data_IF_529072876751
#
_entry.id   IF_529072876751
#
_cell.length_a   1.000
_cell.length_b   1.000
_cell.length_c   1.000
_cell.angle_alpha   90.00
_cell.angle_beta   90.00
_cell.angle_gamma   90.00
#
_symmetry.space_group_name_H-M   'P 1'
#
loop_
_entity.id
_entity.type
_entity.pdbx_description
1 polymer ?
#
# COMPACT_ATOMS: atom_id res chain seq x y z
N UNK A 1 11.57 27.77 -1.78
CA UNK A 1 12.01 26.63 -2.79
C UNK A 1 12.99 25.71 -1.42
N UNK A 2 14.31 26.32 -0.75
CA UNK A 2 15.00 25.62 -0.04
C UNK A 2 14.45 25.66 1.79
N UNK A 3 13.52 26.35 1.97
CA UNK A 3 12.67 26.69 3.17
C UNK A 3 11.69 25.89 3.71
N UNK A 4 11.18 25.06 2.00
CA UNK A 4 10.25 24.61 1.87
C UNK A 4 10.79 22.90 2.31
N UNK A 5 11.63 22.58 1.55
CA UNK A 5 12.10 21.15 1.50
C UNK A 5 12.46 21.33 3.02
N UNK A 6 12.88 21.88 3.77
CA UNK A 6 13.58 21.42 5.17
C UNK A 6 12.68 21.19 5.96
N UNK A 7 11.34 21.90 5.71
CA UNK A 7 10.06 21.95 6.56
C UNK A 7 9.26 20.73 6.26
N UNK A 8 9.15 20.17 4.66
CA UNK A 8 8.74 18.78 4.61
C UNK A 8 9.66 18.07 4.97
N UNK A 9 11.18 17.74 5.27
CA UNK A 9 12.37 17.27 5.86
C UNK A 9 11.92 16.67 7.36
N UNK A 10 11.54 17.98 7.83
CA UNK A 10 11.57 17.90 9.42
C UNK A 10 10.19 17.17 9.42
N UNK A 11 9.19 17.23 9.10
CA UNK A 11 7.76 16.67 9.08
C UNK A 11 8.26 15.84 9.06
N UNK A 12 8.47 14.36 8.01
CA UNK A 12 9.14 13.73 7.51
C UNK A 12 10.02 12.70 9.14
N UNK A 13 11.01 13.64 9.37
CA UNK A 13 11.70 13.20 10.39
C UNK A 13 10.89 12.88 11.83
N UNK A 14 9.57 13.74 12.21
CA UNK A 14 8.87 13.83 13.11
C UNK A 14 8.25 12.66 13.10
N UNK A 15 7.91 11.68 12.23
CA UNK A 15 6.52 10.89 12.04
C UNK A 15 7.50 9.52 12.07
N UNK A 16 9.01 9.23 11.27
CA UNK A 16 9.58 7.99 11.69
C UNK A 16 9.03 7.40 12.11
N UNK A 17 9.62 7.46 13.86
CA UNK A 17 9.62 6.83 15.21
C UNK A 17 8.07 5.99 14.90
N UNK A 18 6.83 7.21 14.92
CA UNK A 18 5.23 6.34 15.58
C UNK A 18 4.57 5.85 14.07
N UNK A 19 5.67 6.06 12.91
CA UNK A 19 5.35 5.02 11.93
C UNK A 19 5.96 3.56 11.61
N UNK A 20 6.95 3.98 12.04
CA UNK A 20 8.14 2.17 12.08
C UNK A 20 7.13 1.64 13.42
N UNK A 21 6.71 2.14 14.51
CA UNK A 21 5.85 1.18 15.05
C UNK A 21 4.59 0.49 14.12
N UNK A 22 3.99 1.57 14.13
CA UNK A 22 2.30 1.13 13.08
C UNK A 22 2.84 0.20 12.21
N UNK A 23 4.21 0.26 11.40
CA UNK A 23 4.58 -0.67 10.81
C UNK A 23 4.87 -2.35 10.94
N UNK A 24 5.59 -1.89 12.12
CA UNK A 24 5.53 -3.68 13.24
C UNK A 24 4.67 -4.36 13.93
N UNK A 25 3.36 -3.21 13.91
CA UNK A 25 2.33 -3.63 14.25
C UNK A 25 1.79 -4.26 13.27
N UNK A 26 1.65 -3.92 12.03
CA UNK A 26 1.14 -4.02 10.65
C UNK A 26 1.34 -5.54 10.30
N UNK A 27 2.85 -5.62 10.66
CA UNK A 27 3.70 -7.34 10.07
C UNK A 27 3.20 -8.13 11.47
N UNK A 28 3.17 -8.08 12.86
CA UNK A 28 2.61 -8.80 13.61
C UNK A 28 1.41 -9.21 13.18
N UNK A 29 0.51 -8.88 12.79
CA UNK A 29 -1.07 -9.12 12.75
C UNK A 29 -1.59 -9.03 11.13
N UNK A 30 -1.11 -10.03 9.80
CA UNK A 30 -1.09 -9.70 8.26
C UNK A 30 -2.26 -10.42 8.48
N UNK A 31 -3.08 -9.94 7.37
CA UNK A 31 -4.09 -10.11 6.51
C UNK A 31 -3.77 -10.57 5.32
N UNK A 32 -4.46 -11.53 5.11
CA UNK A 32 -4.69 -11.54 3.54
C UNK A 32 -5.58 -11.08 2.27
N UNK A 33 -5.26 -10.91 1.22
CA UNK A 33 -6.03 -10.12 0.31
C UNK A 33 -7.70 -10.24 0.39
N UNK A 34 -8.15 -9.29 0.13
CA UNK A 34 -9.78 -8.78 0.38
C UNK A 34 -10.62 -9.17 1.63
N UNK A 35 -9.11 -9.68 2.86
CA UNK A 35 -9.56 -9.70 4.08
C UNK A 35 -9.44 -8.82 5.28
N UNK A 36 -8.46 -7.55 4.73
CA UNK A 36 -7.37 -6.74 5.27
C UNK A 36 -8.56 -5.88 6.20
N UNK A 37 -9.47 -6.44 6.97
CA UNK A 37 -9.61 -5.47 7.38
C UNK A 37 -9.75 -5.16 8.91
N UNK A 38 -8.90 -5.37 9.75
CA UNK A 38 -7.98 -4.73 10.63
C UNK A 38 -7.11 -3.93 10.23
N UNK A 39 -6.27 -4.31 9.68
CA UNK A 39 -5.30 -3.53 8.60
C UNK A 39 -6.02 -2.27 7.93
N UNK A 40 -7.62 -2.38 7.30
CA UNK A 40 -7.94 -0.94 6.86
C UNK A 40 -8.09 0.06 8.00
N UNK A 41 -9.02 -0.46 8.95
CA UNK A 41 -9.66 -0.05 9.68
C UNK A 41 -8.31 1.05 10.76
N UNK A 42 -6.96 0.29 10.81
CA UNK A 42 -5.85 0.88 11.81
C UNK A 42 -5.47 1.69 10.87
N UNK A 43 -5.09 1.65 9.39
CA UNK A 43 -4.89 2.44 8.45
C UNK A 43 -5.68 4.00 8.62
N UNK A 44 -7.05 3.56 8.01
CA UNK A 44 -8.43 4.97 8.19
C UNK A 44 -7.81 5.61 9.09
N UNK A 45 -8.32 5.08 10.24
CA UNK A 45 -8.01 5.76 11.80
C UNK A 45 -6.34 6.63 11.51
N UNK A 46 -5.73 6.24 11.51
CA UNK A 46 -4.09 6.52 10.97
C UNK A 46 -3.86 8.03 10.53
N UNK A 47 -4.55 7.76 8.91
CA UNK A 47 -5.29 8.66 8.08
C UNK A 47 -5.44 9.51 8.77
N UNK A 48 -6.60 9.46 9.40
CA UNK A 48 -7.61 10.53 10.12
C UNK A 48 -6.68 11.07 11.30
N UNK A 49 -6.23 10.71 12.46
CA UNK A 49 -5.26 11.16 13.05
C UNK A 49 -4.14 12.09 12.71
N UNK A 50 -3.68 11.45 11.38
CA UNK A 50 -2.81 12.41 10.84
C UNK A 50 -3.63 13.77 9.93
N UNK A 51 -4.54 13.87 9.81
CA UNK A 51 -5.68 14.92 9.63
C UNK A 51 -6.28 15.20 8.46
N UNK A 52 -6.10 14.27 7.86
CA UNK A 52 -6.95 13.83 6.09
C UNK A 52 -7.86 14.97 6.26
N UNK A 53 -8.29 15.13 5.42
CA UNK A 53 -9.62 16.01 4.99
C UNK A 53 -10.73 15.02 4.86
N UNK A 54 -10.75 14.39 4.43
CA UNK A 54 -11.62 12.76 4.20
C UNK A 54 -10.93 11.58 3.94
N UNK A 55 -11.58 10.48 4.42
CA UNK A 55 -11.13 9.13 4.49
C UNK A 55 -12.38 8.31 4.51
N UNK A 56 -12.44 7.34 3.48
CA UNK A 56 -12.97 6.16 3.04
C UNK A 56 -13.07 5.42 2.77
N UNK A 57 -13.41 4.32 3.59
CA UNK A 57 -13.27 3.27 3.64
C UNK A 57 -14.03 2.16 2.55
N UNK A 58 -13.95 1.25 2.11
CA UNK A 58 -14.52 -0.28 1.31
C UNK A 58 -14.19 0.46 0.23
N UNK A 59 -13.71 1.16 -0.08
CA UNK A 59 -13.23 1.19 -1.80
C UNK A 59 -12.58 -0.16 -2.21
N UNK A 60 -13.01 -1.33 -3.04
CA UNK A 60 -12.87 -2.09 -3.76
C UNK A 60 -13.50 -3.44 -3.19
N UNK A 61 -13.83 -3.42 -1.89
CA UNK A 61 -14.28 -4.35 -0.62
C UNK A 61 -13.42 -3.65 0.98
N UNK A 62 -11.97 -3.71 1.14
CA UNK A 62 -11.15 -3.27 2.26
C UNK A 62 -10.12 -2.33 1.41
N UNK A 63 -10.54 -1.76 0.83
CA UNK A 63 -9.77 -0.37 0.10
C UNK A 63 -10.02 0.90 1.05
N UNK A 64 -8.81 1.59 1.27
CA UNK A 64 -9.11 3.06 1.79
C UNK A 64 -8.59 4.00 0.55
N UNK A 65 -8.93 5.31 0.66
CA UNK A 65 -8.90 6.14 -0.33
C UNK A 65 -8.75 7.59 0.94
N UNK A 66 -8.40 8.28 0.58
CA UNK A 66 -7.77 9.74 1.90
C UNK A 66 -7.60 11.26 0.97
N UNK A 67 -8.11 11.82 1.32
CA UNK A 67 -7.45 13.01 0.52
C UNK A 67 -7.12 14.09 1.79
N UNK A 68 -6.00 14.73 1.08
CA UNK A 68 -5.91 15.96 1.60
C UNK A 68 -5.38 17.40 0.52
N UNK A 69 -5.96 18.51 1.22
CA UNK A 69 -6.35 19.94 0.53
C UNK A 69 -4.69 20.32 0.87
N UNK A 70 -4.27 21.08 -0.43
CA UNK A 70 -3.18 21.91 0.13
C UNK A 70 -3.77 23.37 0.50
N UNK A 71 -2.46 23.97 1.13
CA UNK A 71 -3.47 25.67 1.77
C UNK A 71 -3.12 26.69 -0.21
N UNK A 72 -2.67 26.09 -0.90
CA UNK A 72 -3.17 26.96 -2.64
C UNK A 72 -3.56 26.42 -3.16
N UNK A 73 -4.46 27.30 -3.93
CA UNK A 73 -5.52 26.94 -4.88
C UNK A 73 -5.19 25.68 -5.95
N UNK A 74 -5.39 25.09 -6.22
CA UNK A 74 -5.01 24.11 -7.31
C UNK A 74 -6.29 23.22 -7.51
N UNK A 75 -5.97 22.78 -9.27
CA UNK A 75 -7.20 21.67 -9.55
C UNK A 75 -6.35 20.25 -10.00
N UNK A 76 -5.53 20.55 -9.59
CA UNK A 76 -4.12 19.13 -9.96
C UNK A 76 -4.69 17.81 -8.59
N UNK A 77 -4.21 16.90 -9.07
CA UNK A 77 -4.59 15.71 -8.04
C UNK A 77 -3.94 14.84 -7.91
N UNK A 78 -3.02 14.61 -7.29
CA UNK A 78 -1.93 13.97 -7.02
C UNK A 78 -1.78 12.19 -6.50
N UNK A 79 -1.73 11.09 -6.62
CA UNK A 79 -2.18 10.32 -5.84
C UNK A 79 -0.75 9.60 -5.54
N UNK A 80 -1.16 8.73 -4.41
CA UNK A 80 0.20 8.18 -3.65
C UNK A 80 -0.36 6.68 -3.24
N UNK A 81 -0.02 5.58 -4.22
CA UNK A 81 -0.76 4.26 -3.64
C UNK A 81 0.42 3.16 -3.11
N UNK A 82 0.11 2.43 -1.96
CA UNK A 82 0.12 1.52 -1.28
C UNK A 82 -0.63 0.16 -1.47
N UNK A 83 0.04 -0.63 -1.42
CA UNK A 83 -0.93 -2.23 -1.01
C UNK A 83 -0.87 -2.72 0.31
N UNK A 84 -1.77 -3.77 0.77
CA UNK A 84 -1.73 -3.54 2.28
C UNK A 84 -1.75 -5.08 2.45
N UNK A 85 -1.95 -6.30 1.63
CA UNK A 85 -2.59 -7.37 2.03
C UNK A 85 -0.73 -8.30 2.63
N UNK A 86 -1.18 -9.94 3.32
CA UNK A 86 0.06 -10.40 3.07
C UNK A 86 -0.29 -11.76 2.00
N UNK A 87 0.65 -12.04 2.36
CA UNK A 87 0.86 -13.50 1.73
C UNK A 87 0.56 -14.95 2.66
N UNK A 88 -0.12 -16.31 1.82
CA UNK A 88 -0.08 -17.07 2.76
C UNK A 88 1.24 -18.04 3.02
N UNK A 89 2.05 -17.55 3.63
CA UNK A 89 3.69 -18.18 3.97
C UNK A 89 3.50 -18.27 5.31
N UNK A 90 4.33 -19.07 5.87
CA UNK A 90 4.79 -18.91 7.20
C UNK A 90 6.32 -18.03 7.80
N UNK A 91 6.08 -17.23 8.34
CA UNK A 91 7.48 -16.52 8.59
C UNK A 91 8.58 -16.90 9.63
N UNK A 92 9.76 -17.08 9.54
CA UNK A 92 11.15 -17.81 10.15
C UNK A 92 12.37 -16.84 10.08
N UNK A 93 11.30 -15.37 10.27
CA UNK A 93 12.79 -14.55 10.46
C UNK A 93 13.50 -13.79 11.80
N UNK A 94 12.35 -14.21 12.73
CA UNK A 94 12.54 -14.33 13.89
C UNK A 94 12.88 -12.76 14.72
N UNK A 95 12.39 -12.06 13.90
CA UNK A 95 12.59 -10.80 14.63
C UNK A 95 11.33 -10.48 15.04
N UNK A 96 11.69 -9.53 16.53
CA UNK A 96 10.63 -9.23 17.48
C UNK A 96 9.22 -8.81 17.11
N UNK A 97 9.02 -8.28 16.20
CA UNK A 97 7.49 -7.88 15.63
C UNK A 97 7.36 -9.26 14.19
N UNK A 98 7.73 -10.55 14.74
CA UNK A 98 7.42 -11.69 14.06
C UNK A 98 5.84 -11.74 13.81
N UNK A 99 5.02 -12.13 12.27
CA UNK A 99 3.76 -12.36 12.61
C UNK A 99 3.59 -13.54 13.57
N UNK A 100 2.31 -13.06 14.37
CA UNK A 100 1.41 -13.56 15.42
C UNK A 100 -0.08 -14.23 14.53
N UNK A 101 -0.16 -14.37 13.16
CA UNK A 101 -1.24 -15.30 12.06
C UNK A 101 -0.79 -16.23 11.53
N UNK A 102 -0.58 -17.49 12.58
CA UNK A 102 0.20 -18.65 11.71
C UNK A 102 -0.73 -18.91 9.67
N UNK A 103 0.89 -19.00 9.33
CA UNK A 103 0.58 -18.72 8.03
C UNK A 103 0.58 -18.10 7.00
N UNK A 104 0.08 -16.97 7.86
CA UNK A 104 0.59 -15.65 7.47
C UNK A 104 1.56 -14.71 7.58
N UNK A 105 2.05 -13.91 6.36
CA UNK A 105 3.19 -12.95 6.65
C UNK A 105 3.64 -12.19 5.55
N UNK A 106 3.81 -10.94 6.35
CA UNK A 106 4.34 -9.62 4.94
C UNK A 106 5.66 -9.86 4.14
N UNK A 107 5.49 -11.41 3.39
CA UNK A 107 6.63 -11.58 2.48
C UNK A 107 7.17 -10.37 1.35
N UNK A 108 6.25 -9.85 0.72
CA UNK A 108 6.26 -8.51 -0.16
C UNK A 108 6.83 -7.00 0.57
N UNK A 109 6.42 -7.32 1.79
CA UNK A 109 6.92 -5.93 2.46
C UNK A 109 5.49 -4.91 2.43
N UNK A 110 4.31 -5.13 1.99
CA UNK A 110 3.21 -4.79 1.96
C UNK A 110 2.99 -3.78 3.25
N UNK A 111 3.09 -4.05 4.54
CA UNK A 111 3.86 -3.22 5.77
C UNK A 111 3.98 -2.29 5.62
N UNK A 112 4.94 -2.16 5.25
CA UNK A 112 6.09 -1.17 4.73
C UNK A 112 5.35 -0.26 3.50
N UNK A 113 4.75 -0.57 2.99
CA UNK A 113 4.35 0.68 2.09
C UNK A 113 2.76 1.13 2.21
N UNK A 114 2.57 0.18 3.11
CA UNK A 114 1.12 0.77 3.88
C UNK A 114 1.64 2.22 4.86
N UNK A 115 3.04 2.02 5.72
CA UNK A 115 3.52 2.59 6.98
C UNK A 115 4.04 3.71 6.00
N UNK A 116 4.87 3.55 4.64
CA UNK A 116 4.86 4.30 3.79
C UNK A 116 3.80 5.68 3.67
N UNK A 117 2.69 5.28 3.09
CA UNK A 117 2.07 5.71 2.62
C UNK A 117 1.06 6.98 3.78
N UNK A 118 0.82 6.09 5.34
CA UNK A 118 0.71 7.10 6.27
C UNK A 118 1.81 8.01 6.93
N UNK A 119 3.09 7.74 6.54
CA UNK A 119 3.81 8.64 6.75
C UNK A 119 4.08 9.93 5.88
N UNK A 120 3.93 9.51 4.34
CA UNK A 120 3.42 10.84 2.94
C UNK A 120 2.41 11.34 3.43
N UNK A 121 1.08 10.82 3.78
CA UNK A 121 -0.13 11.61 4.49
C UNK A 121 0.26 12.83 5.39
N UNK A 122 0.74 12.15 6.82
CA UNK A 122 1.50 12.72 7.66
C UNK A 122 1.75 13.82 7.85
N UNK A 123 3.33 13.94 6.82
CA UNK A 123 4.26 14.73 6.18
C UNK A 123 3.27 15.86 5.42
N UNK A 124 2.68 15.51 4.59
CA UNK A 124 1.66 16.83 3.40
C UNK A 124 0.34 17.19 4.48
N UNK A 125 -0.34 16.57 5.89
CA UNK A 125 -1.16 16.88 6.57
C UNK A 125 -0.18 17.67 7.26
N UNK A 126 1.07 17.69 7.95
CA UNK A 126 1.55 18.98 8.90
C UNK A 126 1.80 20.02 8.17
N UNK A 127 2.43 19.86 6.68
CA UNK A 127 3.00 20.87 5.96
C UNK A 127 1.65 22.11 5.22
N UNK A 128 0.91 21.05 4.53
CA UNK A 128 0.29 21.89 3.15
C UNK A 128 0.35 22.68 2.04
N UNK A 129 1.76 22.61 2.47
CA UNK A 129 2.78 23.76 1.14
C UNK A 129 2.59 23.20 0.26
N UNK A 130 1.03 22.89 -0.67
CA UNK A 130 1.18 22.67 -2.05
C UNK A 130 -0.13 23.08 -2.53
N UNK A 131 -0.61 23.36 -3.84
CA UNK A 131 -1.34 23.70 -4.45
C UNK A 131 -2.29 22.13 -5.11
N UNK A 132 -3.21 22.28 -4.98
CA UNK A 132 -4.41 21.22 -5.18
C UNK A 132 -4.23 20.19 -4.52
N UNK A 133 -4.87 18.70 -4.69
CA UNK A 133 -4.73 17.65 -3.87
C UNK A 133 -3.81 16.70 -3.78
N UNK A 134 -3.93 16.42 -2.58
CA UNK A 134 -2.87 14.94 -2.81
C UNK A 134 -3.93 14.18 -2.30
N UNK A 135 -3.86 12.54 -2.66
CA UNK A 135 -4.35 11.26 -2.91
C UNK A 135 -3.81 10.24 -2.21
N UNK A 136 -4.23 9.54 -1.37
CA UNK A 136 -3.69 8.27 -0.64
C UNK A 136 -4.93 7.48 -1.10
N UNK A 137 -3.82 5.94 -2.05
CA UNK A 137 -4.67 4.92 -2.00
C UNK A 137 -4.14 3.59 -1.23
N UNK A 138 -4.71 3.48 -0.41
CA UNK A 138 -4.20 1.91 0.22
C UNK A 138 -4.95 1.00 -0.56
N UNK A 139 -4.54 -0.27 -1.43
CA UNK A 139 -4.80 -0.92 -2.22
C UNK A 139 -4.93 -2.10 -1.17
N UNK A 140 -6.32 -3.32 -1.98
CA UNK A 140 -6.42 -4.14 -0.92
C UNK A 140 -6.16 -5.73 -2.21
N UNK A 141 -5.38 -6.38 -1.88
CA UNK A 141 -5.51 -7.77 -2.52
C UNK A 141 -4.67 -7.58 -4.11
N UNK A 142 -3.32 -6.95 -3.78
CA UNK A 142 -2.62 -7.17 -4.56
C UNK A 142 -1.85 -8.20 -5.09
N UNK A 143 -1.78 -9.60 -4.34
CA UNK A 143 -0.72 -10.84 -4.36
C UNK A 143 -1.72 -11.79 -4.67
N UNK A 144 -2.39 -11.50 -6.47
CA UNK A 144 -3.83 -12.18 -7.17
C UNK A 144 -5.03 -11.86 -7.04
N UNK A 145 -5.53 -11.02 -6.13
CA UNK A 145 -6.14 -10.43 -5.67
C UNK A 145 -7.47 -10.21 -7.01
N UNK A 146 -6.47 -8.97 -7.53
CA UNK A 146 -6.91 -7.86 -8.83
C UNK A 146 -7.50 -6.81 -7.59
N UNK A 147 -7.31 -6.81 -6.84
CA UNK A 147 -7.68 -5.20 -5.94
C UNK A 147 -7.88 -4.21 -6.24
N UNK A 148 -6.86 -3.71 -7.49
CA UNK A 148 -6.64 -2.70 -7.47
C UNK A 148 -7.74 -2.71 -9.04
N UNK A 149 -8.16 -3.62 -10.04
CA UNK A 149 -9.30 -3.86 -10.87
C UNK A 149 -10.66 -3.56 -9.80
N UNK A 150 -10.62 -4.16 -8.54
CA UNK A 150 -12.18 -3.79 -7.73
C UNK A 150 -12.02 -3.07 -7.17
N UNK A 151 -10.81 -1.95 -7.16
CA UNK A 151 -11.28 -0.26 -6.89
C UNK A 151 -11.96 0.56 -7.85
N UNK A 152 -11.36 0.42 -8.91
CA UNK A 152 -11.42 0.90 -10.17
C UNK A 152 -12.91 0.97 -10.53
N UNK A 153 -13.40 -0.79 -10.59
CA UNK A 153 -14.75 -1.15 -10.70
C UNK A 153 -15.67 -0.56 -9.46
N UNK A 154 -15.10 -0.60 -8.77
CA UNK A 154 -16.26 0.27 -7.72
C UNK A 154 -15.80 1.89 -7.96
N UNK A 155 -15.39 2.56 -8.53
CA UNK A 155 -15.97 3.94 -9.10
C UNK A 155 -14.33 4.31 -8.69
N UNK A 156 -13.11 3.92 -8.15
CA UNK A 156 -11.81 5.31 -7.89
C UNK A 156 -11.54 5.94 -8.79
N UNK A 157 -12.02 6.35 -10.29
CA UNK A 157 -11.53 7.14 -10.90
C UNK A 157 -12.42 7.85 -11.32
N UNK A 158 -14.08 7.81 -10.98
CA UNK A 158 -15.24 8.12 -11.43
C UNK A 158 -15.38 9.28 -9.77
N UNK A 159 -15.02 8.40 -8.95
CA UNK A 159 -15.91 9.64 -7.60
C UNK A 159 -14.25 10.53 -7.38
N UNK A 160 -13.23 9.94 -7.74
CA UNK A 160 -11.70 11.45 -7.48
C UNK A 160 -11.17 11.25 -8.77
N UNK A 161 -11.61 12.51 -8.98
CA UNK A 161 -10.37 12.97 -10.85
C UNK A 161 -8.97 12.85 -9.96
N UNK A 162 -8.33 11.55 -10.20
CA UNK A 162 -6.90 11.83 -10.33
C UNK A 162 -5.87 12.26 -11.60
N UNK A 163 -5.22 12.74 -11.62
CA UNK A 163 -4.47 13.14 -12.75
C UNK A 163 -2.88 12.07 -12.43
N UNK A 164 -2.21 12.31 -11.93
CA UNK A 164 -1.46 11.42 -11.47
C UNK A 164 -1.42 10.50 -10.25
N UNK A 165 -0.54 9.22 -10.56
CA UNK A 165 -0.67 8.60 -9.57
C UNK A 165 0.85 7.94 -9.39
N UNK A 166 1.21 7.79 -8.36
CA UNK A 166 2.96 7.26 -7.95
C UNK A 166 2.41 6.37 -7.22
N UNK A 167 3.35 5.37 -7.26
CA UNK A 167 3.66 3.95 -6.32
C UNK A 167 5.16 3.54 -6.06
N UNK A 168 5.59 3.41 -5.09
CA UNK A 168 6.96 2.98 -4.53
C UNK A 168 6.90 1.06 -4.15
N UNK A 169 7.81 0.53 -4.53
CA UNK A 169 7.89 -0.74 -3.82
C UNK A 169 9.40 -1.09 -3.20
N UNK A 170 9.85 -1.68 -1.93
CA UNK A 170 10.78 -2.04 -1.51
C UNK A 170 11.66 -2.99 -2.48
N UNK A 171 13.03 -3.17 -2.29
CA UNK A 171 13.93 -3.83 -3.55
C UNK A 171 14.92 -3.91 -2.60
N UNK A 172 14.83 -5.00 -2.11
CA UNK A 172 16.06 -5.77 -1.35
C UNK A 172 17.20 -5.67 -1.58
N UNK A 173 17.39 -5.91 -2.76
CA UNK A 173 18.51 -5.85 -3.74
C UNK A 173 19.22 -4.42 -3.55
N UNK A 174 18.92 -3.05 -3.53
CA UNK A 174 18.93 -2.11 -3.66
C UNK A 174 19.73 -1.69 -1.95
N UNK A 175 21.12 -0.98 -1.99
CA UNK A 175 20.94 0.16 -0.32
C UNK A 175 20.21 0.98 -0.15
N UNK A 176 20.24 0.97 1.04
CA UNK A 176 19.41 1.93 1.84
C UNK A 176 19.48 3.19 1.58
N UNK A 177 18.63 4.23 0.71
CA UNK A 177 18.89 5.40 0.52
C UNK A 177 18.64 5.29 -1.13
N UNK A 178 18.84 4.45 -1.76
CA UNK A 178 18.81 4.17 -3.17
C UNK A 178 17.38 4.16 -3.71
N UNK A 179 17.15 4.88 -4.94
CA UNK A 179 15.80 4.88 -5.42
C UNK A 179 16.41 4.18 -6.96
N UNK A 180 15.39 3.14 -7.56
CA UNK A 180 15.47 2.55 -9.17
C UNK A 180 14.17 3.28 -9.55
N UNK A 181 14.50 3.57 -10.85
CA UNK A 181 13.67 4.13 -11.38
C UNK A 181 14.03 3.97 -13.41
N UNK A 182 13.14 3.33 -13.48
CA UNK A 182 12.83 2.89 -15.28
C UNK A 182 11.81 3.75 -15.95
N UNK A 183 12.47 4.09 -16.62
CA UNK A 183 11.53 5.00 -18.15
C UNK A 183 11.04 3.57 -18.80
N UNK A 184 9.44 3.90 -19.28
CA UNK A 184 8.69 3.03 -19.53
C UNK A 184 8.63 1.90 -18.96
N UNK A 185 8.55 0.73 -19.23
CA UNK A 185 8.06 -0.76 -18.51
C UNK A 185 8.74 -0.73 -17.55
N UNK A 186 8.00 -1.20 -16.07
CA UNK A 186 8.53 -1.29 -14.66
C UNK A 186 8.23 -2.83 -14.37
N UNK A 187 6.90 -2.96 -14.60
CA UNK A 187 6.52 -4.17 -14.31
C UNK A 187 6.32 -4.96 -15.30
N UNK A 188 5.78 -6.56 -14.76
CA UNK A 188 5.46 -7.38 -15.66
C UNK A 188 4.00 -7.23 -15.63
N UNK A 189 2.97 -7.94 -16.90
CA UNK A 189 1.92 -8.55 -16.82
C UNK A 189 2.17 -10.02 -16.65
N UNK A 190 1.11 -10.13 -15.00
CA UNK A 190 0.72 -11.65 -14.70
C UNK A 190 -0.62 -11.98 -14.98
N UNK A 191 -0.26 -13.56 -15.27
CA UNK A 191 -1.48 -14.08 -15.63
C UNK A 191 -1.50 -15.65 -14.56
N UNK A 192 -2.99 -16.23 -14.14
CA UNK A 192 -2.64 -17.37 -13.60
C UNK A 192 -3.51 -18.27 -13.98
N UNK A 193 -3.58 -19.02 -14.50
CA UNK A 193 -4.24 -20.54 -14.98
C UNK A 193 -3.91 -21.44 -14.13
N UNK A 194 -5.46 -22.52 -13.75
CA UNK A 194 -4.71 -24.15 -13.60
C UNK A 194 -5.16 -24.81 -14.54
N UNK A 195 -4.97 -26.13 -14.35
CA UNK A 195 -4.98 -27.44 -15.46
C UNK A 195 -5.34 -28.91 -14.45
N UNK A 196 -6.51 -29.16 -14.60
CA UNK A 196 -7.09 -29.90 -13.71
C UNK A 196 -7.20 -31.71 -14.94
N UNK A 197 -6.16 -32.41 -14.39
CA UNK A 197 -6.09 -33.54 -15.30
C UNK A 197 -6.50 -34.75 -14.18
N UNK A 198 -7.91 -34.92 -14.71
CA UNK A 198 -8.54 -36.12 -14.52
C UNK A 198 -8.38 -37.44 -14.81
N UNK A 199 -8.32 -38.35 -14.23
CA UNK A 199 -7.08 -39.81 -14.86
C UNK A 199 -7.59 -40.79 -13.62
N UNK A 200 -7.51 -42.54 -14.02
CA UNK A 200 -7.45 -43.39 -13.58
C UNK A 200 -5.97 -43.57 -13.64
N UNK A 201 -4.62 -44.05 -12.73
CA UNK A 201 -3.72 -43.96 -12.52
C UNK A 201 -3.31 -45.40 -13.09
N UNK A 202 -2.44 -45.55 -14.29
CA UNK A 202 -2.42 -47.13 -15.02
C UNK A 202 -0.45 -46.61 -14.65
N UNK A 203 -0.34 -48.49 -15.19
CA UNK A 203 1.54 -48.39 -16.00
C UNK A 203 1.57 -47.45 -16.98
N UNK A 204 2.61 -46.65 -16.84
CA UNK A 204 3.14 -45.75 -18.18
C UNK A 204 3.01 -46.25 -19.81
N UNK A 205 3.88 -48.15 -19.65
CA UNK A 205 3.79 -48.93 -20.52
C UNK A 205 2.62 -49.58 -21.24
N UNK A 206 1.58 -49.52 -20.20
CA UNK A 206 0.53 -50.50 -20.23
C UNK A 206 -0.38 -49.46 -19.44
N UNK A 207 -1.43 -48.55 -20.64
CA UNK A 207 -2.20 -47.91 -20.30
C UNK A 207 -3.66 -48.75 -20.17
#
# INVERSE_FOLDING_TARGET
MQSDVKELSDAVHAVIGPVREFRHALHAYPEIGLKEFKTSEAVSRKLSDAGCDSVTEGVGGTGVVALIYGKRPGKHTVAFRADMDALPMTEATGCPWTSRTAGLMHGCGHDGHTAWAVAVASALCATRDFAGTAMIIIQPGEEGWAGARKMIEDGLFTRWNVDEVYAGHCAPELKVGQFGLTPGLMTSAAALFHIDVTGVGCHGARP
#
